data_IF_850182273092
#
_entry.id   IF_850182273092
#
_cell.length_a   1.000
_cell.length_b   1.000
_cell.length_c   1.000
_cell.angle_alpha   90.00
_cell.angle_beta   90.00
_cell.angle_gamma   90.00
#
_symmetry.space_group_name_H-M   'P 1'
#
loop_
_entity.id
_entity.type
_entity.pdbx_description
1 polymer ?
#
# COMPACT_ATOMS: atom_id res chain seq x y z
N UNK A 1 -5.66 8.00 2.74
CA UNK A 1 -4.12 7.53 2.58
C UNK A 1 -3.85 6.54 1.90
N UNK A 2 -3.01 6.52 1.09
CA UNK A 2 -2.34 5.67 -0.09
C UNK A 2 -1.24 4.75 0.63
N UNK A 3 -1.15 3.42 0.55
CA UNK A 3 -0.61 2.19 0.94
C UNK A 3 -0.18 1.64 -0.67
N UNK A 4 1.37 1.34 -0.62
CA UNK A 4 1.82 1.00 -1.48
C UNK A 4 2.40 -0.07 -0.46
N UNK A 5 1.64 -1.66 -1.44
CA UNK A 5 2.62 -2.85 -0.38
C UNK A 5 3.30 -3.24 -1.63
N UNK A 6 4.63 -4.24 -0.81
CA UNK A 6 5.41 -5.49 -1.72
C UNK A 6 5.67 -6.56 -1.02
N UNK A 7 5.54 -7.25 -2.00
CA UNK A 7 5.34 -8.77 -1.67
C UNK A 7 6.50 -9.39 -2.01
N UNK A 8 7.78 -10.10 -0.90
CA UNK A 8 8.85 -10.51 -1.56
C UNK A 8 8.70 -12.19 -1.17
N UNK A 9 9.70 -12.85 -2.79
CA UNK A 9 9.78 -13.92 -2.09
C UNK A 9 9.90 -14.46 -1.06
N UNK A 10 10.88 -14.57 0.07
CA UNK A 10 11.21 -14.81 1.27
C UNK A 10 10.72 -14.51 2.08
N UNK A 11 9.66 -13.59 2.73
CA UNK A 11 9.17 -12.90 3.77
C UNK A 11 8.07 -13.36 3.59
N UNK A 12 7.10 -13.75 4.82
CA UNK A 12 5.82 -13.71 4.98
C UNK A 12 4.81 -12.32 5.67
N UNK A 13 5.98 -11.46 5.68
CA UNK A 13 5.36 -10.10 5.64
C UNK A 13 5.29 -9.00 5.16
N UNK A 14 4.43 -8.63 4.02
CA UNK A 14 4.16 -7.33 3.20
C UNK A 14 5.16 -6.24 3.63
N UNK A 15 6.02 -5.62 3.06
CA UNK A 15 6.44 -4.27 2.93
C UNK A 15 5.46 -3.59 2.73
N UNK A 16 5.02 -2.23 3.52
CA UNK A 16 3.69 -1.16 3.24
C UNK A 16 4.85 -0.06 3.20
N UNK A 17 4.00 1.35 2.17
CA UNK A 17 4.61 2.13 2.18
C UNK A 17 3.56 2.63 2.02
N UNK A 18 3.40 4.14 3.12
CA UNK A 18 1.96 5.01 3.55
C UNK A 18 2.59 6.39 2.53
N UNK A 19 1.64 7.02 1.86
CA UNK A 19 1.68 8.26 1.36
C UNK A 19 0.30 9.09 1.29
N UNK A 20 0.81 10.04 1.43
CA UNK A 20 -0.81 11.13 1.94
C UNK A 20 -1.36 11.26 0.10
N UNK A 21 -0.85 11.49 -0.58
CA UNK A 21 -0.83 11.96 -1.78
C UNK A 21 -0.90 10.63 -2.85
N UNK A 22 -1.76 10.76 -3.44
CA UNK A 22 -1.82 9.60 -4.61
C UNK A 22 -0.58 9.76 -5.57
N UNK A 23 -1.07 10.74 -6.29
CA UNK A 23 0.52 11.10 -7.13
C UNK A 23 1.63 10.32 -6.47
N UNK A 24 1.89 10.87 -5.19
CA UNK A 24 3.45 10.58 -5.01
C UNK A 24 3.00 8.93 -4.74
N UNK A 25 2.56 8.41 -4.35
CA UNK A 25 1.84 6.72 -4.48
C UNK A 25 2.34 6.07 -5.41
N UNK A 26 1.79 6.66 -6.81
CA UNK A 26 1.80 6.43 -8.11
C UNK A 26 3.10 6.14 -8.44
N UNK A 27 4.17 6.96 -8.48
CA UNK A 27 5.48 7.57 -8.88
C UNK A 27 6.24 6.75 -7.88
N UNK A 28 5.81 5.97 -6.94
CA UNK A 28 6.78 5.00 -6.10
C UNK A 28 6.18 3.80 -6.95
N UNK A 29 4.81 3.34 -7.19
CA UNK A 29 4.63 2.55 -7.71
C UNK A 29 4.95 2.05 -9.05
N UNK A 30 5.13 3.53 -10.17
CA UNK A 30 5.64 3.21 -11.08
C UNK A 30 6.90 3.14 -11.26
N UNK A 31 8.10 3.75 -10.49
CA UNK A 31 9.53 3.71 -10.44
C UNK A 31 9.96 1.93 -9.94
N UNK A 32 9.13 1.44 -9.04
CA UNK A 32 9.23 -0.61 -8.83
C UNK A 32 8.61 -1.08 -9.71
N UNK A 33 7.31 -0.84 -10.18
CA UNK A 33 7.30 -1.76 -11.73
C UNK A 33 8.03 -1.69 -12.70
N UNK A 34 8.42 -0.30 -13.35
CA UNK A 34 9.77 0.19 -14.15
C UNK A 34 11.06 -1.09 -13.48
N UNK A 35 11.66 -0.94 -12.36
CA UNK A 35 12.31 -1.68 -12.01
C UNK A 35 12.67 -2.99 -12.06
N UNK A 36 11.33 -3.80 -11.71
CA UNK A 36 10.67 -5.37 -12.09
C UNK A 36 11.11 -5.90 -13.67
N UNK A 37 10.42 -4.53 -13.85
CA UNK A 37 10.21 -4.80 -15.97
C UNK A 37 11.52 -4.49 -16.87
N UNK A 38 12.36 -4.00 -16.30
CA UNK A 38 13.99 -4.36 -16.93
C UNK A 38 14.62 -5.18 -16.68
N UNK A 39 13.92 -6.49 -15.81
CA UNK A 39 14.76 -7.94 -15.46
C UNK A 39 16.08 -7.33 -15.48
N UNK A 40 16.51 -6.41 -14.50
CA UNK A 40 17.72 -6.09 -14.19
C UNK A 40 17.81 -5.92 -12.17
N UNK A 41 18.21 -6.95 -11.74
CA UNK A 41 18.06 -6.49 -10.29
C UNK A 41 19.05 -5.52 -9.85
N UNK A 42 18.36 -4.38 -9.56
CA UNK A 42 19.10 -3.26 -8.85
C UNK A 42 17.84 -2.86 -7.18
N UNK A 43 19.06 -2.14 -6.28
CA UNK A 43 18.33 -1.73 -5.05
C UNK A 43 17.43 -0.70 -5.21
N UNK A 44 16.69 -0.54 -4.34
CA UNK A 44 15.71 0.76 -4.18
C UNK A 44 15.51 1.35 -3.33
N UNK A 45 15.36 2.71 -2.55
CA UNK A 45 15.57 3.28 -1.85
C UNK A 45 14.04 4.09 -1.59
N UNK A 46 13.61 3.71 -0.41
CA UNK A 46 12.01 4.06 -0.14
C UNK A 46 12.04 4.64 1.10
N UNK A 47 11.07 5.50 0.90
CA UNK A 47 10.55 6.12 2.41
C UNK A 47 9.24 5.94 2.96
N UNK A 48 8.53 6.50 4.28
CA UNK A 48 7.58 6.54 4.05
C UNK A 48 6.95 7.50 4.95
N UNK A 49 6.10 8.43 4.50
CA UNK A 49 5.31 10.22 5.55
C UNK A 49 5.08 9.79 6.47
N UNK A 50 4.12 8.57 7.23
CA UNK A 50 4.12 8.42 8.81
C UNK A 50 4.81 7.95 9.39
N UNK A 51 6.18 7.68 8.90
CA UNK A 51 7.29 7.55 9.73
C UNK A 51 8.58 7.39 8.91
N UNK A 52 9.04 9.02 9.28
CA UNK A 52 10.45 10.00 8.72
C UNK A 52 11.34 9.27 8.74
N UNK A 53 11.79 8.65 9.81
CA UNK A 53 13.10 7.78 10.27
C UNK A 53 13.09 6.62 9.38
N UNK A 54 11.94 6.11 9.51
CA UNK A 54 11.91 4.50 8.19
C UNK A 54 12.52 4.62 6.64
N UNK A 55 13.77 4.35 6.50
CA UNK A 55 13.96 3.98 5.57
C UNK A 55 14.36 2.43 5.05
N UNK A 56 13.55 2.27 3.83
CA UNK A 56 13.15 0.63 3.37
C UNK A 56 14.55 0.64 2.13
N UNK A 57 15.31 -0.52 2.20
CA UNK A 57 15.91 -0.91 1.00
C UNK A 57 15.69 -1.94 0.40
N UNK A 58 15.17 -2.38 -0.53
CA UNK A 58 14.34 -3.39 -1.12
C UNK A 58 15.62 -4.05 -2.56
N UNK A 59 15.81 -5.05 -3.18
CA UNK A 59 16.20 -5.51 -3.63
C UNK A 59 15.31 -5.92 -5.26
N UNK A 60 14.91 -5.17 -6.56
CA UNK A 60 14.47 -6.02 -7.32
C UNK A 60 13.97 -6.87 -7.71
N UNK A 61 14.53 -7.46 -7.66
CA UNK A 61 14.55 -9.58 -7.98
C UNK A 61 13.82 -10.14 -7.00
N UNK A 62 13.76 -9.88 -5.70
CA UNK A 62 12.79 -10.42 -5.23
C UNK A 62 11.99 -9.82 -4.88
N UNK A 63 11.23 -9.10 -5.78
CA UNK A 63 9.85 -8.35 -5.46
C UNK A 63 9.19 -9.71 -6.44
N UNK A 64 7.74 -9.65 -6.01
CA UNK A 64 6.87 -10.80 -6.55
C UNK A 64 5.71 -10.09 -7.21
N UNK A 65 4.94 -8.94 -6.30
CA UNK A 65 3.78 -8.27 -6.24
C UNK A 65 4.44 -6.73 -5.96
N UNK A 66 3.62 -5.70 -6.86
CA UNK A 66 3.55 -4.64 -6.02
C UNK A 66 2.79 -4.08 -6.71
N UNK A 67 1.42 -3.50 -5.50
CA UNK A 67 0.42 -3.29 -5.39
C UNK A 67 -0.25 -1.67 -4.99
N UNK A 68 -1.09 -1.15 -4.82
CA UNK A 68 -1.39 0.09 -4.66
C UNK A 68 -2.84 0.11 -4.28
N UNK A 69 -3.31 0.54 -3.20
CA UNK A 69 -4.58 1.01 -2.55
C UNK A 69 -4.42 2.40 -1.68
N UNK A 70 -6.14 2.84 -1.51
CA UNK A 70 -6.52 4.11 -0.53
C UNK A 70 -6.76 2.95 0.89
N UNK A 71 -5.88 3.61 1.95
CA UNK A 71 -6.52 2.71 3.28
C UNK A 71 -7.70 4.00 3.57
N UNK A 72 -8.35 2.94 3.51
CA UNK A 72 -9.93 3.69 4.39
C UNK A 72 -9.38 3.52 5.85
N UNK A 73 -10.14 4.38 6.66
CA UNK A 73 -9.99 4.81 7.93
C UNK A 73 -10.60 3.91 8.82
N UNK A 74 -10.67 2.75 9.69
CA UNK A 74 -11.05 2.27 10.56
C UNK A 74 -12.35 2.35 11.11
N UNK A 75 -12.38 3.65 11.09
CA UNK A 75 -13.67 4.79 11.70
C UNK A 75 -15.21 4.46 10.48
N UNK A 76 -14.40 4.67 9.41
CA UNK A 76 -15.33 5.13 7.93
C UNK A 76 -15.58 3.89 7.50
N UNK A 77 -14.91 2.96 7.28
CA UNK A 77 -15.29 1.32 7.79
C UNK A 77 -16.37 0.68 8.48
N UNK A 78 -16.39 1.03 10.01
CA UNK A 78 -17.31 0.81 10.68
C UNK A 78 -18.39 1.26 11.06
N UNK A 79 -18.31 2.55 10.62
CA UNK A 79 -19.51 3.46 10.34
C UNK A 79 -20.67 2.73 9.27
N UNK A 80 -19.98 2.58 7.88
CA UNK A 80 -20.60 1.52 7.03
C UNK A 80 -21.30 0.32 6.87
N UNK A 81 -20.08 -0.75 7.91
CA UNK A 81 -20.72 -1.68 8.77
C UNK A 81 -22.10 -1.55 9.45
N UNK A 82 -21.82 -0.35 10.30
CA UNK A 82 -23.36 -0.19 10.92
C UNK A 82 -24.53 0.16 10.54
N UNK A 83 -23.89 1.33 9.20
CA UNK A 83 -25.15 1.57 8.76
C UNK A 83 -25.69 0.54 7.57
N UNK A 84 -25.28 -0.34 7.06
CA UNK A 84 -25.33 -1.80 6.31
C UNK A 84 -25.91 -2.49 7.22
N UNK A 85 -25.81 -2.94 8.37
CA UNK A 85 -26.76 -3.75 9.25
C UNK A 85 -27.85 -3.22 9.90
N UNK A 86 -27.56 -1.52 9.91
CA UNK A 86 -29.24 -0.73 10.79
C UNK A 86 -30.37 -1.36 9.33
N UNK A 87 -29.62 -0.97 8.00
CA UNK A 87 -30.51 -1.41 6.68
C UNK A 87 -31.38 -2.44 7.08
N UNK A 88 -30.27 -3.74 6.90
CA UNK A 88 -31.13 -4.85 6.55
C UNK A 88 -31.57 -5.07 7.70
N UNK A 89 -31.93 -4.85 9.26
CA UNK A 89 -32.56 -4.40 10.43
C UNK A 89 -33.68 -3.77 10.07
N UNK A 90 -34.32 -3.37 8.80
CA UNK A 90 -35.18 -2.27 8.21
C UNK A 90 -35.70 -0.96 9.52
N UNK A 91 -34.11 -0.60 9.78
CA UNK A 91 -33.90 0.81 10.19
C UNK A 91 -33.81 1.71 9.20
N UNK A 92 -35.14 2.86 9.08
CA UNK A 92 -34.74 3.91 8.55
C UNK A 92 -33.35 4.73 8.82
N UNK A 93 -32.30 4.49 8.20
CA UNK A 93 -30.94 5.25 8.74
C UNK A 93 -31.29 6.67 8.10
#
# INVERSE_FOLDING_TARGET
MYVIELTTRLNPISIAIERRELVEAEVIYKQVFQAMDTGTPRMINLTCDSRKDKKICVLTSEILIVQIYEKVEQSEQSINVQIAEKRRAGFRV
#
